data_IF_931302596337
#
_entry.id   IF_931302596337
#
_cell.length_a   1.000
_cell.length_b   1.000
_cell.length_c   1.000
_cell.angle_alpha   90.00
_cell.angle_beta   90.00
_cell.angle_gamma   90.00
#
_symmetry.space_group_name_H-M   'P 1'
#
loop_
_entity.id
_entity.type
_entity.pdbx_description
1 polymer ?
#
# COMPACT_ATOMS: atom_id res chain seq x y z
N UNK A 1 4.48 -4.73 13.30
CA UNK A 1 4.35 -4.09 12.18
C UNK A 1 4.26 -5.36 10.66
N UNK A 2 3.44 -4.93 10.22
CA UNK A 2 3.46 -6.14 8.77
C UNK A 2 4.06 -5.53 7.25
N UNK A 3 4.55 -6.39 7.18
CA UNK A 3 5.28 -6.12 5.85
C UNK A 3 4.51 -6.16 4.67
N UNK A 4 5.20 -5.37 3.28
CA UNK A 4 4.22 -5.35 2.06
C UNK A 4 5.21 -6.52 1.00
N UNK A 5 4.05 -7.62 0.93
CA UNK A 5 4.64 -8.54 0.43
C UNK A 5 4.15 -8.67 -1.41
N UNK A 6 4.89 -9.64 -2.00
CA UNK A 6 4.08 -9.92 -3.18
C UNK A 6 4.38 -11.40 -3.34
N UNK A 7 2.85 -12.12 -3.66
CA UNK A 7 2.98 -13.33 -4.09
C UNK A 7 1.86 -13.69 -5.12
N UNK A 8 2.04 -13.93 -6.19
CA UNK A 8 1.50 -14.58 -7.62
C UNK A 8 0.44 -15.00 -7.11
N UNK A 9 0.55 -15.97 -6.13
CA UNK A 9 -0.91 -16.39 -5.77
C UNK A 9 -1.84 -16.04 -5.10
N UNK A 10 -1.92 -14.38 -4.35
CA UNK A 10 -2.48 -13.49 -3.97
C UNK A 10 -2.39 -12.24 -4.61
N UNK A 11 -4.16 -11.95 -4.88
CA UNK A 11 -3.81 -10.80 -5.63
C UNK A 11 -3.69 -10.30 -6.98
N UNK A 12 -3.14 -11.54 -7.57
CA UNK A 12 -2.74 -11.94 -8.75
C UNK A 12 -1.15 -11.10 -8.99
N UNK A 13 -0.63 -11.48 -7.17
CA UNK A 13 0.78 -10.71 -7.51
C UNK A 13 1.07 -9.53 -7.31
N UNK A 14 -0.34 -8.35 -6.70
CA UNK A 14 0.34 -7.06 -6.43
C UNK A 14 0.47 -7.15 -5.19
N UNK A 15 1.38 -5.76 -4.65
CA UNK A 15 1.43 -5.76 -3.22
C UNK A 15 0.38 -5.84 -2.43
N UNK A 16 0.67 -6.65 -1.44
CA UNK A 16 -0.20 -7.15 -0.51
C UNK A 16 -0.14 -6.79 1.34
N UNK A 17 -0.42 -6.66 2.35
CA UNK A 17 -0.14 -6.19 3.40
C UNK A 17 -0.21 -8.02 3.99
N UNK A 18 1.34 -8.31 4.17
CA UNK A 18 1.36 -9.25 4.72
C UNK A 18 0.38 -10.23 6.09
N UNK A 19 -0.18 -11.52 5.44
CA UNK A 19 -1.11 -11.94 5.77
C UNK A 19 -3.00 -11.65 5.82
N UNK A 20 -3.17 -10.67 4.75
CA UNK A 20 -3.91 -9.98 4.33
C UNK A 20 -4.16 -10.32 2.37
N UNK A 21 -5.33 -9.87 2.23
CA UNK A 21 -5.55 -10.05 1.08
C UNK A 21 -5.68 -7.97 0.62
N UNK A 22 -5.39 -7.46 1.45
CA UNK A 22 -5.82 -5.86 1.37
C UNK A 22 -4.23 -5.45 0.95
N UNK A 23 -4.46 -5.02 -0.41
CA UNK A 23 -3.91 -4.39 -1.66
C UNK A 23 -2.76 -2.85 -1.04
N UNK A 24 -1.46 -2.67 -1.00
CA UNK A 24 -1.63 -1.36 -0.72
C UNK A 24 -2.17 -0.64 -1.74
N UNK A 25 -2.26 -0.89 -2.62
CA UNK A 25 -3.26 0.04 -4.08
C UNK A 25 -4.55 0.63 -3.15
N UNK A 26 -5.12 -0.52 -2.34
CA UNK A 26 -6.42 -0.02 -2.37
C UNK A 26 -6.25 0.96 -0.89
N UNK A 27 -5.64 1.03 0.09
CA UNK A 27 -5.05 1.46 1.08
C UNK A 27 -4.80 3.15 0.44
N UNK A 28 -3.82 3.61 -0.66
CA UNK A 28 -3.56 4.46 -1.09
C UNK A 28 -4.92 5.17 -1.95
N UNK A 29 -5.35 4.56 -2.38
CA UNK A 29 -6.79 4.82 -3.25
C UNK A 29 -7.85 5.45 -1.90
N UNK A 30 -7.81 4.97 -0.55
CA UNK A 30 -8.28 5.45 -0.05
C UNK A 30 -7.97 6.98 0.68
N UNK A 31 -6.86 7.16 0.54
CA UNK A 31 -5.90 7.89 1.46
C UNK A 31 -6.12 9.24 0.01
N UNK A 32 -6.15 8.92 -1.61
CA UNK A 32 -6.15 9.69 -2.31
C UNK A 32 -7.84 10.43 -2.46
N UNK A 33 -8.90 9.64 -2.21
CA UNK A 33 -10.00 10.33 -1.87
C UNK A 33 -10.18 10.95 -0.89
N UNK A 34 -9.52 10.95 0.15
CA UNK A 34 -9.86 11.75 1.16
C UNK A 34 -9.44 11.26 2.80
N UNK A 35 -9.83 10.51 2.81
CA UNK A 35 -9.89 9.23 3.68
C UNK A 35 -8.74 9.74 4.95
N UNK A 36 -9.26 9.67 5.97
CA UNK A 36 -7.95 9.90 6.96
C UNK A 36 -7.50 8.27 7.43
N UNK A 37 -6.12 8.31 8.03
CA UNK A 37 -5.52 6.68 8.65
C UNK A 37 -7.04 5.99 9.22
N UNK A 38 -7.42 6.91 10.09
CA UNK A 38 -8.11 6.38 11.38
C UNK A 38 -9.44 5.99 10.47
N UNK A 39 -10.10 6.71 9.39
CA UNK A 39 -10.89 5.87 8.10
C UNK A 39 -10.39 4.89 7.49
N UNK A 40 -9.19 4.67 7.28
CA UNK A 40 -9.03 3.38 7.29
C UNK A 40 -8.93 2.27 7.94
N UNK A 41 -8.63 2.68 9.13
CA UNK A 41 -8.75 1.62 10.31
C UNK A 41 -9.86 1.16 10.59
N UNK A 42 -10.71 2.39 10.35
CA UNK A 42 -11.83 1.94 10.42
C UNK A 42 -12.60 0.91 9.61
N UNK A 43 -12.24 0.99 8.56
CA UNK A 43 -12.65 -0.16 7.50
C UNK A 43 -12.19 -1.41 7.19
N UNK A 44 -10.66 -1.63 8.06
CA UNK A 44 -9.76 -2.73 8.21
C UNK A 44 -9.26 -2.89 9.61
N UNK A 45 -10.22 -3.10 10.74
CA UNK A 45 -9.81 -3.28 11.98
C UNK A 45 -8.43 -3.96 12.16
N UNK A 46 -8.52 -5.09 11.60
CA UNK A 46 -7.19 -5.86 11.54
C UNK A 46 -5.66 -5.10 11.28
N UNK A 47 -5.89 -3.91 11.02
CA UNK A 47 -4.49 -3.11 10.57
C UNK A 47 -4.12 -2.10 11.52
N UNK A 48 -3.08 -1.71 11.40
CA UNK A 48 -2.64 -0.91 12.70
C UNK A 48 -1.80 0.53 11.57
N UNK A 49 -2.08 1.81 12.33
CA UNK A 49 -1.48 2.97 12.05
C UNK A 49 0.22 2.72 11.16
N UNK A 50 1.08 2.08 11.61
CA UNK A 50 2.19 1.49 10.77
C UNK A 50 1.80 0.37 9.82
N UNK A 51 0.75 -0.42 9.65
CA UNK A 51 0.50 -0.79 8.48
C UNK A 51 0.30 -0.20 7.42
N UNK A 52 -0.64 1.08 7.36
CA UNK A 52 -0.79 1.93 6.39
C UNK A 52 0.48 2.90 6.34
N UNK A 53 1.04 3.09 7.09
CA UNK A 53 2.03 3.60 6.62
C UNK A 53 3.53 2.99 5.80
N UNK A 54 3.38 1.64 6.33
CA UNK A 54 4.11 1.10 5.45
C UNK A 54 4.07 1.00 4.12
N UNK A 55 2.48 1.08 4.14
CA UNK A 55 1.97 1.50 2.39
C UNK A 55 2.24 2.48 1.94
N UNK A 56 2.39 3.40 2.35
CA UNK A 56 2.76 5.10 1.81
C UNK A 56 4.63 4.14 1.40
N UNK A 57 5.48 3.80 2.37
CA UNK A 57 7.03 3.72 2.35
C UNK A 57 7.12 3.14 0.97
N UNK A 58 6.31 1.66 1.04
CA UNK A 58 6.64 1.12 -0.12
C UNK A 58 6.07 1.85 -1.53
N UNK A 59 5.38 2.46 -1.60
CA UNK A 59 4.66 2.90 -3.00
C UNK A 59 5.80 4.63 -3.15
N UNK A 60 5.93 5.06 -1.76
CA UNK A 60 7.24 5.87 -2.02
C UNK A 60 8.54 5.75 -2.89
N UNK A 61 8.94 4.58 -2.59
CA UNK A 61 10.03 3.61 -2.67
C UNK A 61 9.86 3.08 -4.36
N UNK A 62 8.91 2.60 -4.41
CA UNK A 62 8.31 2.37 -6.00
C UNK A 62 8.53 2.80 -6.97
N UNK A 63 7.91 4.70 -6.77
CA UNK A 63 7.89 5.47 -7.27
C UNK A 63 9.09 5.84 -7.78
N UNK A 64 9.88 5.90 -6.81
CA UNK A 64 11.74 6.53 -6.87
C UNK A 64 12.02 6.06 -7.86
N UNK A 65 11.77 4.68 -8.30
CA UNK A 65 12.07 3.82 -8.98
C UNK A 65 11.89 4.17 -10.49
N UNK A 66 10.71 4.16 -10.41
CA UNK A 66 9.60 4.44 -11.98
C UNK A 66 10.09 5.91 -12.04
N UNK A 67 10.35 6.87 -11.33
CA UNK A 67 10.18 8.39 -11.82
C UNK A 67 11.60 8.63 -12.49
N UNK A 68 12.44 7.89 -12.75
CA UNK A 68 14.11 7.95 -13.17
C UNK A 68 13.32 7.95 -14.93
N UNK A 69 12.89 6.92 -15.25
CA UNK A 69 12.21 6.52 -16.24
C UNK A 69 12.00 8.24 -17.03
N UNK A 70 11.06 8.51 -16.28
CA UNK A 70 10.19 9.84 -16.98
C UNK A 70 11.16 11.17 -16.80
N UNK A 71 11.95 11.00 -16.27
CA UNK A 71 13.17 12.17 -16.57
C UNK A 71 13.76 12.61 -17.74
N UNK A 72 13.89 11.15 -18.67
CA UNK A 72 14.62 11.02 -19.61
C UNK A 72 13.83 11.27 -21.02
N UNK A 73 12.42 11.82 -20.53
CA UNK A 73 11.48 12.35 -21.44
C UNK A 73 11.06 13.55 -22.04
#
# INVERSE_FOLDING_TARGET
MKRIVIDPDICNGQPVIEGTRITARTILEFLAAGDTVEDVLEEYPSLSKEDVLECLRFSAELMKNHYRLQDLV
#
